data_IF_011666135515
#
_entry.id   IF_011666135515
#
_cell.length_a   1.000
_cell.length_b   1.000
_cell.length_c   1.000
_cell.angle_alpha   90.00
_cell.angle_beta   90.00
_cell.angle_gamma   90.00
#
_symmetry.space_group_name_H-M   'P 1'
#
loop_
_entity.id
_entity.type
_entity.pdbx_description
1 polymer ?
#
# COMPACT_ATOMS: atom_id res chain seq x y z
N UNK A 1 -4.23 -1.86 -10.36
CA UNK A 1 -3.88 -2.14 -12.25
C UNK A 1 -2.10 -2.98 -12.27
N UNK A 2 -2.31 -3.69 -12.15
CA UNK A 2 -0.78 -4.84 -12.60
C UNK A 2 -1.50 -6.64 -13.16
N UNK A 3 -0.93 -6.42 -14.30
CA UNK A 3 0.21 -5.80 -14.85
C UNK A 3 -0.53 -4.26 -15.66
N UNK A 4 0.34 -3.65 -15.37
CA UNK A 4 -0.54 -2.22 -16.63
C UNK A 4 0.16 -2.78 -18.15
N UNK A 5 -0.93 -2.67 -18.91
CA UNK A 5 -0.49 -2.61 -20.52
C UNK A 5 -0.78 -2.16 -21.34
N UNK A 6 -1.35 -0.70 -21.22
CA UNK A 6 -1.84 0.67 -21.97
C UNK A 6 -2.16 1.44 -20.48
N UNK A 7 -2.33 2.80 -21.81
CA UNK A 7 -2.70 3.63 -20.85
C UNK A 7 -4.16 3.20 -20.52
N UNK A 8 -4.50 4.25 -19.14
CA UNK A 8 -5.99 3.93 -19.06
C UNK A 8 -6.84 4.97 -18.32
N UNK A 9 -7.67 5.82 -18.58
CA UNK A 9 -8.58 6.52 -17.71
C UNK A 9 -9.41 5.69 -16.71
N UNK A 10 -9.68 6.37 -15.41
CA UNK A 10 -9.67 5.82 -14.49
C UNK A 10 -11.23 6.59 -13.95
N UNK A 11 -12.17 6.01 -13.53
CA UNK A 11 -13.01 6.46 -12.66
C UNK A 11 -12.73 5.81 -11.45
N UNK A 12 -12.41 7.22 -10.42
CA UNK A 12 -12.35 6.85 -8.84
C UNK A 12 -13.03 6.61 -7.49
N UNK A 13 -14.40 7.11 -8.34
CA UNK A 13 -15.51 7.24 -7.28
C UNK A 13 -15.20 6.01 -6.76
N UNK A 14 -15.15 6.45 -5.11
CA UNK A 14 -15.42 5.46 -4.27
C UNK A 14 -14.08 4.72 -3.29
N UNK A 15 -13.52 4.43 -4.51
CA UNK A 15 -11.71 4.22 -4.65
C UNK A 15 -10.73 4.80 -4.01
N UNK A 16 -9.85 4.69 -2.54
CA UNK A 16 -8.88 4.82 -2.23
C UNK A 16 -7.77 4.88 -2.43
N UNK A 17 -7.61 3.88 -2.79
CA UNK A 17 -6.35 3.33 -3.55
C UNK A 17 -5.82 2.76 -4.71
N UNK A 18 -4.87 2.88 -5.26
CA UNK A 18 -4.59 2.65 -6.93
C UNK A 18 -3.49 1.94 -6.26
N UNK A 19 -3.10 0.73 -6.78
CA UNK A 19 -1.75 0.25 -6.61
C UNK A 19 -1.47 0.14 -8.66
N UNK A 20 -0.13 0.67 -9.28
CA UNK A 20 0.52 0.21 -10.04
C UNK A 20 1.41 -0.23 -10.01
N UNK A 21 1.63 -1.46 -11.26
CA UNK A 21 2.99 -2.06 -11.38
C UNK A 21 2.82 -2.66 -13.04
N UNK A 22 4.15 -3.04 -13.39
CA UNK A 22 4.15 -3.48 -14.87
C UNK A 22 4.78 -4.99 -14.47
N UNK A 23 4.33 -5.92 -15.72
CA UNK A 23 4.22 -7.26 -15.99
C UNK A 23 5.54 -7.93 -15.52
N UNK A 24 5.77 -8.83 -15.07
CA UNK A 24 6.83 -9.74 -14.49
C UNK A 24 6.77 -11.37 -15.04
N UNK A 25 8.55 -11.02 -15.65
CA UNK A 25 8.38 -12.84 -16.07
C UNK A 25 9.33 -13.36 -17.14
N UNK A 26 8.84 -14.47 -17.85
CA UNK A 26 9.42 -14.56 -19.57
C UNK A 26 8.40 -14.26 -19.95
N UNK A 27 9.03 -12.96 -21.40
CA UNK A 27 8.34 -12.61 -22.32
C UNK A 27 7.18 -11.37 -21.76
N UNK A 28 7.74 -10.59 -20.63
CA UNK A 28 7.25 -9.44 -19.91
C UNK A 28 7.80 -8.31 -20.87
N UNK A 29 6.34 -7.65 -20.76
CA UNK A 29 6.14 -6.34 -21.67
C UNK A 29 6.21 -5.06 -20.88
N UNK A 30 7.05 -4.32 -21.63
CA UNK A 30 7.77 -2.95 -21.18
C UNK A 30 6.32 -2.11 -20.32
N UNK A 31 6.38 -1.35 -19.46
CA UNK A 31 5.61 -0.39 -19.35
C UNK A 31 5.75 1.09 -20.07
N UNK A 32 5.09 1.99 -20.35
CA UNK A 32 5.73 3.34 -20.71
C UNK A 32 5.12 3.97 -19.66
N UNK A 33 6.41 5.21 -19.15
CA UNK A 33 6.28 6.11 -18.26
C UNK A 33 4.92 6.67 -18.13
N UNK A 34 4.69 7.23 -19.34
CA UNK A 34 3.41 8.22 -19.33
C UNK A 34 2.39 7.74 -18.92
N UNK A 35 2.15 6.24 -19.36
CA UNK A 35 1.06 5.39 -18.49
C UNK A 35 0.87 5.59 -16.94
N UNK A 36 1.88 5.38 -16.03
CA UNK A 36 1.90 5.27 -15.02
C UNK A 36 2.13 6.70 -14.39
N UNK A 37 2.19 7.37 -15.27
CA UNK A 37 2.41 9.26 -14.65
C UNK A 37 1.13 9.56 -14.68
N UNK A 38 0.25 9.06 -15.72
CA UNK A 38 -1.28 9.22 -15.78
C UNK A 38 -1.84 9.23 -15.15
N UNK A 39 -1.99 7.79 -14.82
CA UNK A 39 -2.38 7.20 -13.31
C UNK A 39 -2.27 8.04 -11.99
N UNK A 40 -1.10 8.31 -11.77
CA UNK A 40 -0.28 9.19 -10.56
C UNK A 40 -1.44 10.36 -10.56
N UNK A 41 -1.34 11.06 -11.36
CA UNK A 41 -2.02 12.51 -11.80
C UNK A 41 -3.64 12.84 -11.36
N UNK A 42 -3.99 11.32 -12.61
CA UNK A 42 -5.04 11.13 -11.68
C UNK A 42 -6.00 10.81 -10.28
N UNK A 43 -4.90 10.30 -9.86
CA UNK A 43 -5.00 9.97 -8.23
C UNK A 43 -4.84 10.84 -7.67
N UNK A 44 -3.80 11.87 -7.79
CA UNK A 44 -3.93 12.99 -7.07
C UNK A 44 -4.59 13.71 -6.77
N UNK A 45 -5.34 14.19 -8.44
CA UNK A 45 -6.28 15.32 -8.59
C UNK A 45 -7.21 14.45 -7.63
N UNK A 46 -7.96 13.76 -7.71
CA UNK A 46 -8.45 12.81 -7.07
C UNK A 46 -9.14 12.99 -5.45
N UNK A 47 -7.32 13.34 -4.89
CA UNK A 47 -7.23 12.51 -3.27
C UNK A 47 -6.87 11.19 -3.35
N UNK A 48 -6.66 10.73 -3.94
CA UNK A 48 -6.94 8.92 -3.81
C UNK A 48 -5.73 8.25 -3.64
N UNK A 49 -4.71 7.88 -2.52
CA UNK A 49 -3.39 7.51 -2.61
C UNK A 49 -3.20 6.22 -3.76
N UNK A 50 -2.13 6.55 -4.22
CA UNK A 50 -1.09 6.23 -5.33
C UNK A 50 0.04 5.26 -4.87
N UNK A 51 -0.07 3.68 -5.08
CA UNK A 51 1.45 3.22 -5.10
C UNK A 51 1.73 2.27 -5.88
N UNK A 52 2.78 3.03 -5.56
CA UNK A 52 3.83 2.61 -7.36
C UNK A 52 4.52 1.20 -7.51
N UNK A 53 3.93 -0.27 -7.27
CA UNK A 53 4.42 -1.47 -6.92
C UNK A 53 6.15 -1.63 -7.77
N UNK A 54 6.36 -1.81 -9.15
CA UNK A 54 7.38 -2.14 -10.18
C UNK A 54 7.47 -1.65 -11.22
N UNK A 55 8.27 -1.90 -12.00
CA UNK A 55 8.30 -1.22 -13.51
C UNK A 55 8.39 -2.49 -14.26
N UNK A 56 8.22 -3.52 -13.65
CA UNK A 56 8.10 -4.97 -14.18
C UNK A 56 9.57 -5.74 -14.66
N UNK A 57 9.37 -7.16 -15.18
CA UNK A 57 10.95 -7.14 -15.83
C UNK A 57 11.12 -8.62 -15.70
N UNK A 58 12.37 -9.36 -16.16
CA UNK A 58 12.62 -10.64 -16.11
C UNK A 58 12.06 -11.50 -14.83
N UNK A 59 12.46 -10.64 -13.40
CA UNK A 59 12.20 -10.81 -12.28
C UNK A 59 11.39 -9.78 -11.50
N UNK A 60 10.28 -9.79 -10.53
CA UNK A 60 9.41 -8.82 -10.14
C UNK A 60 10.48 -7.83 -9.64
N UNK A 61 11.53 -7.88 -9.09
CA UNK A 61 11.99 -6.86 -8.88
C UNK A 61 13.31 -6.16 -10.00
N UNK A 62 13.58 -6.69 -11.04
CA UNK A 62 14.35 -6.40 -11.50
C UNK A 62 14.29 -4.91 -11.78
N UNK A 63 13.56 -3.79 -12.14
CA UNK A 63 13.64 -2.47 -12.57
C UNK A 63 13.12 -1.94 -11.55
N UNK A 64 13.17 -2.48 -10.58
CA UNK A 64 13.12 -1.43 -9.10
C UNK A 64 11.32 -0.79 -9.23
N UNK A 65 11.61 0.52 -8.14
CA UNK A 65 11.10 1.07 -7.66
C UNK A 65 10.07 2.72 -8.19
N UNK A 66 11.17 3.33 -8.14
CA UNK A 66 11.89 4.81 -8.67
C UNK A 66 10.44 4.80 -10.01
N UNK A 67 9.40 5.94 -9.97
CA UNK A 67 8.92 6.76 -10.58
C UNK A 67 9.49 8.18 -10.43
N UNK A 68 10.34 8.71 -11.38
CA UNK A 68 10.43 10.10 -11.69
C UNK A 68 11.45 10.42 -10.23
N UNK A 69 12.44 9.45 -9.95
CA UNK A 69 13.23 9.81 -8.88
C UNK A 69 12.89 9.29 -7.37
N UNK A 70 11.34 8.66 -7.47
CA UNK A 70 10.34 9.06 -6.34
C UNK A 70 9.88 7.68 -5.80
N UNK A 71 10.20 6.86 -4.90
CA UNK A 71 9.35 6.19 -4.10
C UNK A 71 8.13 6.17 -4.23
N UNK A 72 6.91 5.68 -4.71
CA UNK A 72 5.54 6.08 -4.31
C UNK A 72 4.88 5.31 -3.74
N UNK A 73 4.27 4.69 -2.39
CA UNK A 73 4.21 4.14 -1.51
C UNK A 73 2.85 4.72 -0.42
N UNK A 74 2.01 5.27 -0.54
CA UNK A 74 1.32 5.97 -0.20
C UNK A 74 -0.21 4.63 0.15
N UNK A 75 -0.14 5.16 1.56
CA UNK A 75 -1.46 3.94 2.20
C UNK A 75 -2.64 4.66 2.21
N UNK A 76 -3.56 4.39 1.77
CA UNK A 76 -5.01 4.99 1.91
C UNK A 76 -5.31 5.15 3.82
N UNK A 77 -5.80 6.15 3.74
CA UNK A 77 -6.48 6.40 5.15
C UNK A 77 -7.17 5.75 6.19
N UNK A 78 -7.79 4.47 5.63
CA UNK A 78 -8.58 3.51 6.24
C UNK A 78 -7.75 2.48 6.50
N UNK A 79 -6.60 2.30 6.26
CA UNK A 79 -5.00 1.37 6.76
C UNK A 79 -4.46 2.05 7.85
N UNK A 80 -4.01 3.60 8.23
CA UNK A 80 -4.04 4.29 9.16
C UNK A 80 -4.85 3.50 10.23
N UNK A 81 -6.42 4.18 10.11
CA UNK A 81 -6.98 3.54 11.40
C UNK A 81 -7.22 2.50 11.42
N UNK A 82 -6.95 1.49 10.63
CA UNK A 82 -7.04 0.19 10.95
C UNK A 82 -5.72 -0.13 12.13
N UNK A 83 -4.61 0.23 11.58
CA UNK A 83 -3.36 -0.12 12.28
C UNK A 83 -3.28 0.57 13.92
N UNK A 84 -4.29 1.81 13.60
CA UNK A 84 -4.01 2.10 15.45
C UNK A 84 -5.19 1.31 16.08
N UNK A 85 -6.06 1.07 15.46
CA UNK A 85 -7.23 0.16 16.29
C UNK A 85 -6.65 -1.18 16.76
N UNK A 86 -5.47 -1.86 15.82
CA UNK A 86 -5.49 -2.73 16.07
C UNK A 86 -4.13 -2.52 17.45
N UNK A 87 -3.33 -1.26 16.77
CA UNK A 87 -1.78 -1.19 18.36
C UNK A 87 -2.74 -1.00 19.28
N UNK A 88 -4.13 -0.51 19.82
CA UNK A 88 -4.62 -0.27 21.22
C UNK A 88 -5.13 -1.58 21.41
N UNK A 89 -5.78 -2.03 20.84
CA UNK A 89 -6.02 -3.47 21.17
C UNK A 89 -5.29 -4.55 21.60
N UNK A 90 -4.35 -4.36 20.78
CA UNK A 90 -2.63 -5.37 21.52
C UNK A 90 -2.45 -4.62 22.88
N UNK A 91 -1.94 -3.24 22.67
CA UNK A 91 -1.79 -2.82 24.15
C UNK A 91 -3.03 -2.59 25.24
N UNK A 92 -4.17 -2.72 25.12
CA UNK A 92 -5.23 -3.52 26.03
C UNK A 92 -5.45 -4.76 26.63
N UNK A 93 -5.20 -5.59 25.62
CA UNK A 93 -3.91 -7.34 25.89
C UNK A 93 -3.17 -7.11 26.63
N UNK A 94 -2.37 -6.45 26.71
CA UNK A 94 -0.70 -6.48 27.67
C UNK A 94 -1.08 -6.09 28.89
N UNK A 95 -2.01 -4.87 28.70
CA UNK A 95 -2.38 -4.50 30.29
C UNK A 95 -2.84 -5.31 31.19
N UNK A 96 -4.07 -5.69 30.14
CA UNK A 96 -5.34 -6.65 30.67
C UNK A 96 -4.69 -8.07 31.41
N UNK A 97 -3.72 -8.61 30.77
CA UNK A 97 -2.65 -9.85 30.88
C UNK A 97 -1.83 -9.56 32.14
N UNK A 98 -1.13 -8.39 32.18
CA UNK A 98 -0.19 -7.65 33.38
C UNK A 98 -1.38 -7.67 34.77
N UNK A 99 -2.52 -7.29 34.41
CA UNK A 99 -3.71 -7.14 35.63
C UNK A 99 -4.06 -8.54 36.03
N UNK A 100 -4.37 -9.27 35.09
CA UNK A 100 -4.67 -10.47 35.92
C UNK A 100 -3.15 -11.27 36.38
N UNK A 101 -2.22 -10.80 36.45
CA UNK A 101 -1.02 -11.70 36.77
C UNK A 101 -0.77 -11.06 38.21
N UNK A 102 -1.26 -10.04 38.53
CA UNK A 102 -0.83 -9.00 39.85
C UNK A 102 -1.66 -9.48 40.62
N UNK A 103 -3.12 -10.20 40.68
CA UNK A 103 -4.14 -10.23 41.55
C UNK A 103 -3.42 -11.43 42.27
N UNK A 104 -2.57 -11.55 42.64
CA UNK A 104 -2.61 -12.73 43.86
C UNK A 104 -1.43 -12.53 44.75
N UNK A 105 -2.22 -12.25 46.16
CA UNK A 105 -1.17 -12.15 47.49
C UNK A 105 -1.36 -10.63 48.07
N UNK A 106 -1.50 -10.02 49.28
CA UNK A 106 -2.01 -10.74 50.28
C UNK A 106 -2.95 -10.04 51.12
N UNK A 107 -3.74 -11.67 51.73
CA UNK A 107 -4.96 -10.88 53.06
C UNK A 107 -4.26 -11.67 54.26
N UNK A 108 -3.72 -12.35 55.03
CA UNK A 108 -3.85 -12.02 56.35
C UNK A 108 -2.02 -12.49 56.78
#
# INVERSE_FOLDING_TARGET
CEPLLGPLQLDLTGICWVIVGGESGQKHRPMQVEWVQSIRDQCQDAGVSFFFKQWGGRTPKAAGRLLDGKIWDEMPEVWEKHQRKFNDYSFQISRNSMKKATTTLVKM
#
